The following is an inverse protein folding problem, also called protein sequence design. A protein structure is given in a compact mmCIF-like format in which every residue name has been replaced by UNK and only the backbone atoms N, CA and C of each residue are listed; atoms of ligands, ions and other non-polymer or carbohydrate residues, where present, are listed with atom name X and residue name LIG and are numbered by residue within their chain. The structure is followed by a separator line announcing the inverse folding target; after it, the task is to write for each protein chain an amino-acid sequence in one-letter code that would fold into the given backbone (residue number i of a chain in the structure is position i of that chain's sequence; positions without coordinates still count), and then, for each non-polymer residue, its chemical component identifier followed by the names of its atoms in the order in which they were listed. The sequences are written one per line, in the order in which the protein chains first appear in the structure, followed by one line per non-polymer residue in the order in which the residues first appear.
data_IF_945852804768
#
_entry.id   IF_945852804768
#
_cell.length_a   1.000
_cell.length_b   1.000
_cell.length_c   1.000
_cell.angle_alpha   90.00
_cell.angle_beta   90.00
_cell.angle_gamma   90.00
#
_symmetry.space_group_name_H-M   'P 1'
#
loop_
_entity.id
_entity.type
_entity.pdbx_description
1 polymer ?
#
# COMPACT_ATOMS: atom_id res chain seq x y z
N UNK A 1 12.12 -5.63 -18.17
CA UNK A 1 11.39 -6.22 -18.19
C UNK A 1 10.37 -5.99 -19.61
N UNK A 2 10.42 -7.25 -20.29
CA UNK A 2 10.17 -6.64 -21.83
C UNK A 2 8.36 -6.95 -21.80
N UNK A 3 7.44 -5.39 -21.90
CA UNK A 3 6.59 -5.40 -22.63
C UNK A 3 5.23 -6.34 -21.69
N UNK A 4 6.12 -7.11 -20.41
CA UNK A 4 4.49 -8.41 -20.12
C UNK A 4 3.84 -7.10 -18.95
N UNK A 5 2.15 -7.34 -18.96
CA UNK A 5 1.12 -6.74 -18.33
C UNK A 5 1.28 -7.34 -16.77
N UNK A 6 1.34 -6.09 -16.17
CA UNK A 6 0.74 -7.44 -14.52
C UNK A 6 -0.58 -8.21 -14.57
N UNK A 7 -0.06 -9.01 -14.00
CA UNK A 7 0.74 -9.41 -12.63
C UNK A 7 2.22 -10.30 -13.16
N UNK A 8 2.53 -10.37 -14.63
CA UNK A 8 3.43 -11.52 -15.14
C UNK A 8 4.77 -10.80 -14.55
N UNK A 9 5.70 -11.63 -14.05
CA UNK A 9 7.30 -10.68 -13.37
C UNK A 9 7.73 -9.78 -12.35
N UNK A 10 6.29 -9.76 -11.55
CA UNK A 10 5.54 -8.83 -10.56
C UNK A 10 6.67 -9.57 -9.45
N UNK A 11 6.28 -10.76 -8.65
CA UNK A 11 6.88 -11.81 -8.53
C UNK A 11 8.74 -12.01 -8.35
N UNK A 12 8.98 -12.05 -9.70
CA UNK A 12 10.39 -12.07 -9.75
C UNK A 12 11.20 -10.49 -9.55
N UNK A 13 10.61 -9.48 -9.43
CA UNK A 13 10.85 -7.89 -9.47
C UNK A 13 11.20 -8.29 -8.08
N UNK A 14 9.74 -8.55 -7.07
CA UNK A 14 10.06 -8.47 -5.91
C UNK A 14 11.36 -8.93 -5.05
N UNK A 15 11.58 -10.46 -5.75
CA UNK A 15 12.43 -11.39 -5.14
C UNK A 15 13.91 -10.88 -5.85
N UNK A 16 13.85 -9.40 -6.75
CA UNK A 16 15.29 -9.27 -7.07
C UNK A 16 15.72 -8.14 -5.73
N UNK A 17 14.84 -7.75 -4.94
CA UNK A 17 15.23 -6.91 -3.69
C UNK A 17 16.04 -5.89 -4.00
N UNK A 18 16.04 -5.02 -5.62
CA UNK A 18 15.93 -3.62 -5.66
C UNK A 18 15.35 -2.44 -6.00
N UNK A 19 14.01 -2.52 -5.13
CA UNK A 19 13.44 -1.64 -4.92
C UNK A 19 13.72 0.03 -4.09
N UNK A 20 13.99 0.82 -4.53
CA UNK A 20 14.08 1.80 -4.07
C UNK A 20 13.41 2.44 -2.39
N UNK A 21 13.47 3.27 -1.79
CA UNK A 21 12.35 3.95 -0.88
C UNK A 21 12.16 5.27 -1.77
N UNK A 22 11.22 5.51 -1.15
CA UNK A 22 10.37 6.86 -2.34
C UNK A 22 10.98 7.99 -1.27
N UNK A 23 11.81 9.01 -2.08
CA UNK A 23 12.50 10.41 -1.36
C UNK A 23 11.66 10.61 -0.02
N UNK A 24 12.46 10.81 1.11
CA UNK A 24 11.83 11.82 2.33
C UNK A 24 11.46 10.21 3.36
N UNK A 25 10.98 9.22 2.92
CA UNK A 25 10.37 7.99 3.44
C UNK A 25 11.48 7.42 4.56
N UNK A 26 12.61 7.06 3.78
CA UNK A 26 14.01 6.36 4.80
C UNK A 26 14.25 7.23 5.83
N UNK A 27 14.43 9.14 5.75
CA UNK A 27 14.49 9.80 6.28
C UNK A 27 14.08 10.23 7.86
N UNK A 28 12.39 9.49 7.31
CA UNK A 28 11.12 10.12 8.48
C UNK A 28 10.75 8.97 9.02
N UNK A 29 11.23 7.35 8.68
CA UNK A 29 10.80 6.65 9.01
C UNK A 29 12.13 6.30 9.96
N UNK A 30 13.40 6.43 9.69
CA UNK A 30 14.67 6.52 10.78
C UNK A 30 14.83 7.71 11.71
N UNK A 31 13.37 8.84 11.82
CA UNK A 31 13.17 9.66 13.02
C UNK A 31 12.32 9.03 13.46
N UNK A 32 11.48 8.52 13.27
CA UNK A 32 10.54 7.96 14.03
C UNK A 32 10.81 6.90 14.88
N UNK A 33 11.35 5.88 14.12
CA UNK A 33 12.16 4.59 15.44
C UNK A 33 13.11 5.28 16.57
N UNK A 34 13.96 6.16 16.31
CA UNK A 34 14.93 6.67 17.00
C UNK A 34 13.75 7.49 18.26
N UNK A 35 12.67 7.62 18.05
CA UNK A 35 11.68 8.64 19.10
C UNK A 35 10.84 6.97 19.85
N UNK A 36 11.30 6.41 19.62
CA UNK A 36 10.55 4.68 20.39
C UNK A 36 8.83 4.68 18.99
N UNK A 37 8.54 5.34 17.73
CA UNK A 37 7.46 5.15 17.55
C UNK A 37 7.93 3.42 16.54
N UNK A 38 6.53 2.83 17.07
CA UNK A 38 6.57 1.29 16.17
C UNK A 38 5.89 1.77 15.08
N UNK A 39 6.62 0.79 13.54
CA UNK A 39 6.34 1.37 12.49
C UNK A 39 5.97 -0.15 11.64
N UNK A 40 4.71 -0.07 10.92
CA UNK A 40 4.28 -1.37 10.66
C UNK A 40 3.81 -1.11 8.86
N UNK A 41 4.17 -1.73 8.26
CA UNK A 41 4.54 -1.80 6.97
C UNK A 41 3.64 -2.68 6.26
N UNK A 42 2.58 -1.94 5.87
CA UNK A 42 1.34 -2.87 5.75
C UNK A 42 1.01 -2.71 3.84
N UNK A 43 1.35 -3.92 3.38
CA UNK A 43 1.34 -4.04 1.93
C UNK A 43 0.99 -5.26 1.36
N UNK A 44 0.17 -4.85 0.30
CA UNK A 44 -0.25 -5.97 -0.42
C UNK A 44 0.37 -6.90 -1.60
N UNK A 45 1.85 -6.71 -1.25
CA UNK A 45 2.63 -7.71 -1.24
C UNK A 45 2.15 -9.59 -1.25
N UNK A 46 2.41 -10.30 -1.32
CA UNK A 46 1.88 -11.54 -1.44
C UNK A 46 2.99 -12.36 0.11
N UNK A 47 2.21 -12.26 1.17
CA UNK A 47 2.60 -13.11 2.41
C UNK A 47 3.17 -14.15 1.92
N UNK A 48 2.68 -15.25 1.03
CA UNK A 48 3.45 -16.60 0.88
C UNK A 48 4.28 -16.53 -0.02
N UNK A 49 4.70 -15.57 -1.03
CA UNK A 49 5.44 -15.66 -1.85
C UNK A 49 6.55 -14.74 -1.89
N UNK A 50 5.98 -13.04 -0.86
CA UNK A 50 7.18 -12.06 -1.12
C UNK A 50 7.70 -11.74 0.03
N UNK A 51 7.46 -12.22 1.27
CA UNK A 51 8.12 -11.55 2.69
C UNK A 51 9.22 -11.91 2.76
N UNK A 52 10.10 -12.68 2.75
CA UNK A 52 11.25 -13.05 3.24
C UNK A 52 12.19 -11.77 2.00
N UNK A 53 11.78 -11.76 0.90
CA UNK A 53 12.31 -10.87 -0.64
C UNK A 53 11.92 -9.32 0.25
N UNK A 54 10.72 -8.80 0.52
CA UNK A 54 10.25 -7.68 0.88
C UNK A 54 11.29 -7.11 2.61
N UNK A 55 11.19 -8.32 3.40
CA UNK A 55 12.54 -7.94 4.64
C UNK A 55 13.54 -7.84 3.95
N UNK A 56 14.16 -8.37 2.79
CA UNK A 56 15.17 -8.40 3.06
C UNK A 56 15.37 -6.97 2.00
N UNK A 57 14.53 -6.55 0.97
CA UNK A 57 14.52 -5.37 0.36
C UNK A 57 14.56 -4.41 1.31
N UNK A 58 14.36 -4.00 2.36
CA UNK A 58 13.65 -3.00 3.52
C UNK A 58 15.39 -2.92 4.26
N UNK A 59 15.81 -4.45 4.66
CA UNK A 59 17.06 -3.89 5.06
C UNK A 59 18.80 -3.65 4.48
N UNK A 60 18.58 -3.91 2.70
CA UNK A 60 19.16 -3.49 1.53
C UNK A 60 19.11 -2.20 1.95
N UNK A 61 17.90 -1.26 2.29
CA UNK A 61 17.67 0.12 1.86
C UNK A 61 18.28 0.35 3.13
N UNK A 62 18.34 -0.08 4.17
CA UNK A 62 18.66 0.61 5.46
C UNK A 62 17.34 0.89 6.44
N UNK A 63 16.16 0.39 6.13
CA UNK A 63 14.84 0.83 6.92
C UNK A 63 14.62 0.22 7.96
N UNK A 64 14.24 1.07 9.34
CA UNK A 64 13.90 0.15 10.31
C UNK A 64 13.09 -0.60 10.74
N UNK A 65 13.07 -1.42 11.50
CA UNK A 65 11.65 -2.18 11.88
C UNK A 65 11.54 -3.12 10.55
N UNK A 66 12.88 -3.51 10.08
CA UNK A 66 12.62 -4.64 8.61
C UNK A 66 12.72 -6.13 9.46
N UNK A 67 11.39 -6.74 10.05
CA UNK A 67 11.27 -7.88 10.18
C UNK A 67 9.71 -8.52 10.19
N UNK A 68 9.41 -9.89 10.59
CA UNK A 68 8.14 -10.50 10.21
C UNK A 68 7.30 -9.83 11.13
N UNK A 69 7.55 -9.43 12.63
CA UNK A 69 6.26 -8.31 13.40
C UNK A 69 5.91 -7.46 12.69
N UNK A 70 7.11 -6.05 11.85
CA UNK A 70 6.24 -5.26 11.77
C UNK A 70 5.72 -5.49 10.09
N UNK A 71 6.53 -6.38 9.09
CA UNK A 71 6.34 -6.55 7.96
C UNK A 71 4.91 -7.24 7.82
N UNK A 72 3.61 -6.45 7.70
CA UNK A 72 2.63 -6.96 7.22
C UNK A 72 1.84 -7.43 5.68
N UNK A 73 2.40 -8.29 5.18
CA UNK A 73 2.01 -8.03 3.85
C UNK A 73 0.28 -9.46 3.63
N UNK A 74 -0.11 -9.07 2.53
CA UNK A 74 -1.30 -9.73 2.26
C UNK A 74 -1.39 -11.04 2.36
N UNK A 75 -2.16 -11.72 3.59
CA UNK A 75 -2.63 -13.23 2.87
C UNK A 75 -3.60 -13.47 1.62
N UNK A 76 -3.12 -14.73 1.46
CA UNK A 76 -4.17 -15.44 0.42
C UNK A 76 -5.99 -15.39 1.15
N UNK A 77 -6.67 -14.72 -0.05
CA UNK A 77 -8.18 -14.95 0.52
C UNK A 77 -8.64 -13.58 1.21
N UNK A 78 -7.36 -13.00 1.85
CA UNK A 78 -7.25 -11.25 2.02
C UNK A 78 -7.59 -10.33 1.54
N UNK A 79 -9.07 -9.64 1.77
CA UNK A 79 -9.58 -8.43 0.92
C UNK A 79 -9.17 -6.85 0.49
N UNK A 80 -8.72 -6.54 1.91
CA UNK A 80 -7.99 -5.42 1.90
C UNK A 80 -6.92 -4.88 3.06
N UNK A 81 -6.92 -4.18 3.34
CA UNK A 81 -5.84 -3.90 4.33
C UNK A 81 -6.00 -3.46 5.69
N UNK A 82 -7.67 -3.27 5.96
CA UNK A 82 -8.68 -3.29 7.21
C UNK A 82 -7.97 -3.83 8.42
N UNK A 83 -8.36 -5.61 7.97
CA UNK A 83 -7.92 -6.10 8.84
C UNK A 83 -6.02 -6.32 9.40
N UNK A 84 -5.01 -5.80 8.66
CA UNK A 84 -3.74 -5.48 9.47
C UNK A 84 -3.70 -4.33 9.90
N UNK A 85 -4.69 -3.69 9.79
CA UNK A 85 -4.70 -2.26 10.54
C UNK A 85 -5.13 -2.34 12.28
N UNK A 86 -6.59 -3.26 11.60
CA UNK A 86 -7.02 -3.47 13.06
C UNK A 86 -6.27 -4.30 14.31
N UNK A 87 -5.22 -5.36 13.36
CA UNK A 87 -4.73 -6.34 14.37
C UNK A 87 -3.50 -5.39 14.69
N UNK A 88 -3.45 -4.06 14.22
CA UNK A 88 -1.96 -2.63 15.10
C UNK A 88 -2.78 -2.35 15.74
N UNK A 89 -4.14 -1.84 15.93
CA UNK A 89 -4.90 -1.22 16.41
C UNK A 89 -4.90 -1.93 17.92
N UNK A 90 -4.81 -3.38 17.92
CA UNK A 90 -5.24 -3.75 18.77
C UNK A 90 -4.34 -3.73 20.20
N UNK A 91 -2.90 -3.45 19.97
CA UNK A 91 -1.70 -3.29 20.82
C UNK A 91 -0.96 -1.92 20.44
N UNK A 92 -1.84 -1.13 19.62
CA UNK A 92 -0.62 -0.07 19.22
C UNK A 92 -2.24 0.74 18.80
N UNK A 93 -1.12 2.61 19.74
CA UNK A 93 -2.36 4.01 18.82
C UNK A 93 -2.07 3.87 17.30
N UNK A 94 -2.38 3.73 16.26
CA UNK A 94 -2.72 4.21 15.67
C UNK A 94 -2.71 5.64 14.98
N UNK A 95 -1.69 6.75 14.93
CA UNK A 95 -1.13 7.68 14.84
C UNK A 95 -1.25 8.50 13.64
N UNK A 96 -0.70 7.85 12.51
CA UNK A 96 -0.35 8.45 11.05
C UNK A 96 -0.48 7.10 10.07
N UNK A 97 -0.87 6.92 9.40
CA UNK A 97 -0.97 6.31 7.95
C UNK A 97 -0.49 6.83 6.64
N UNK A 98 0.48 6.27 6.30
CA UNK A 98 1.13 6.59 4.98
C UNK A 98 0.98 5.95 3.38
N UNK A 99 0.73 6.42 2.33
CA UNK A 99 0.46 5.65 1.38
C UNK A 99 0.16 6.58 0.27
N UNK A 100 -0.32 5.88 -1.31
CA UNK A 100 -0.20 6.47 -2.50
C UNK A 100 -1.50 6.04 -3.13
N UNK A 101 -2.79 5.42 -2.30
CA UNK A 101 -3.88 5.17 -2.39
C UNK A 101 -4.91 5.08 -1.37
N UNK A 102 -6.26 5.17 -1.69
CA UNK A 102 -7.33 5.85 -0.61
C UNK A 102 -7.42 4.84 0.39
N UNK A 103 -7.29 3.71 -0.32
CA UNK A 103 -7.28 2.14 0.46
C UNK A 103 -6.50 1.84 1.91
N UNK A 104 -5.21 2.45 1.49
CA UNK A 104 -4.53 2.36 2.74
C UNK A 104 -4.49 2.82 4.31
N UNK A 105 -5.56 4.25 3.77
CA UNK A 105 -6.30 4.82 4.83
C UNK A 105 -7.77 4.50 5.24
N UNK A 106 -8.47 4.07 4.50
CA UNK A 106 -9.84 3.35 4.56
C UNK A 106 -10.13 3.15 3.56
N UNK A 107 -11.90 2.06 3.61
CA UNK A 107 -12.50 1.78 2.71
C UNK A 107 -13.41 2.48 2.57
N UNK A 108 -13.94 3.03 1.00
CA UNK A 108 -15.06 3.18 0.55
C UNK A 108 -15.94 2.37 0.87
N UNK A 109 -17.74 3.01 1.25
CA UNK A 109 -19.18 1.89 1.54
C UNK A 109 -18.82 0.93 0.25
N UNK A 110 -18.87 1.84 -1.05
CA UNK A 110 -18.92 0.77 -2.53
C UNK A 110 -17.87 1.32 -3.06
N UNK A 111 -17.25 0.67 -4.23
CA UNK A 111 -15.95 -0.19 -5.22
C UNK A 111 -16.28 1.31 -5.98
N UNK A 112 -16.98 2.47 -6.02
CA UNK A 112 -17.22 3.35 -7.15
C UNK A 112 -16.61 4.88 -6.87
N UNK A 113 -16.48 5.72 -7.78
CA UNK A 113 -15.91 6.88 -7.47
C UNK A 113 -16.92 8.07 -6.74
N UNK A 114 -18.24 7.90 -6.68
CA UNK A 114 -18.68 8.82 -5.86
C UNK A 114 -18.17 8.58 -4.47
N UNK A 115 -18.55 7.10 -3.99
CA UNK A 115 -18.50 6.65 -2.50
C UNK A 115 -16.61 7.23 -2.15
N UNK A 116 -15.58 6.99 -3.12
CA UNK A 116 -14.31 7.76 -2.77
C UNK A 116 -14.30 8.80 -2.25
N UNK A 117 -15.42 9.57 -3.87
CA UNK A 117 -15.13 10.93 -3.22
C UNK A 117 -15.42 11.74 -1.82
N UNK A 118 -17.02 10.85 -1.27
CA UNK A 118 -17.43 10.59 0.02
C UNK A 118 -16.93 10.57 1.02
N UNK A 119 -15.82 9.37 1.09
CA UNK A 119 -14.72 8.76 2.28
C UNK A 119 -13.97 10.17 2.12
N UNK A 120 -12.53 10.82 0.76
CA UNK A 120 -12.16 11.83 1.23
C UNK A 120 -12.77 13.05 1.77
N UNK A 121 -13.52 13.58 1.37
CA UNK A 121 -14.69 14.88 2.18
C UNK A 121 -15.09 14.42 3.74
N UNK A 122 -15.38 12.71 3.78
CA UNK A 122 -15.26 12.99 5.39
C UNK A 122 -14.12 13.05 6.16
N UNK A 123 -13.15 12.43 5.60
CA UNK A 123 -11.56 12.79 5.77
C UNK A 123 -11.21 14.01 5.70
N UNK A 124 -11.34 14.93 5.35
CA UNK A 124 -10.76 16.46 4.73
C UNK A 124 -9.75 16.37 5.37
N UNK A 125 -10.57 16.97 7.16
CA UNK A 125 -9.16 17.28 7.90
C UNK A 125 -8.15 16.45 8.65
N UNK A 126 -8.16 15.01 8.06
CA UNK A 126 -7.16 13.91 8.45
C UNK A 126 -6.42 13.87 7.24
N UNK A 127 -6.32 14.13 6.12
CA UNK A 127 -5.73 14.30 5.22
C UNK A 127 -4.26 15.39 5.84
N UNK A 128 -3.06 15.29 5.49
CA UNK A 128 -2.18 16.29 5.74
C UNK A 128 -1.75 16.19 7.04
N UNK A 129 -2.74 15.66 8.11
CA UNK A 129 -2.10 15.48 9.58
C UNK A 129 -2.09 14.05 10.19
N UNK A 130 -3.20 13.24 9.63
CA UNK A 130 -2.83 11.75 10.29
C UNK A 130 -2.99 11.06 8.65
N UNK A 131 -3.59 11.38 7.81
CA UNK A 131 -3.55 10.11 6.13
C UNK A 131 -2.53 11.26 5.68
N UNK A 132 -1.35 11.11 5.34
CA UNK A 132 0.13 11.28 4.32
C UNK A 132 0.14 10.57 2.77
N UNK A 133 -0.44 11.26 2.19
CA UNK A 133 -1.23 10.68 0.63
C UNK A 133 0.13 11.02 -0.42
N UNK A 134 0.58 9.95 -0.93
CA UNK A 134 1.61 10.10 -1.80
C UNK A 134 1.28 10.13 -3.61
N UNK A 135 1.38 10.87 -4.21
CA UNK A 135 0.95 10.86 -5.68
C UNK A 135 1.45 9.34 -6.53
N UNK A 136 0.92 8.71 -6.68
CA UNK A 136 0.60 7.76 -7.84
C UNK A 136 0.12 7.79 -8.78
N UNK A 137 0.37 8.90 -10.11
CA UNK A 137 -0.62 8.52 -11.53
C UNK A 137 -0.43 7.63 -12.08
N UNK A 138 0.25 6.10 -12.01
CA UNK A 138 0.83 5.13 -12.71
C UNK A 138 -0.39 4.00 -12.69
N UNK A 139 -0.41 3.79 -11.50
CA UNK A 139 -1.66 2.35 -11.18
C UNK A 139 -2.66 2.88 -10.03
N UNK A 140 -3.62 2.58 -9.52
CA UNK A 140 -4.36 2.48 -8.37
C UNK A 140 -5.47 1.81 -8.48
N UNK A 141 -6.30 2.22 -7.19
CA UNK A 141 -7.80 1.68 -7.13
C UNK A 141 -8.62 2.64 -7.69
N UNK A 142 -7.94 3.96 -7.95
CA UNK A 142 -8.59 4.83 -8.22
C UNK A 142 -8.94 4.39 -10.35
N UNK A 143 -7.96 4.19 -11.02
CA UNK A 143 -7.98 3.48 -12.04
C UNK A 143 -9.08 2.47 -12.73
N UNK A 144 -8.93 1.90 -11.60
CA UNK A 144 -10.62 0.41 -11.24
C UNK A 144 -11.87 1.06 -11.07
N UNK A 145 -12.16 2.48 -10.75
CA UNK A 145 -13.03 2.83 -10.80
C UNK A 145 -13.58 3.60 -12.48
N UNK A 146 -12.55 3.92 -13.15
CA UNK A 146 -13.18 4.22 -14.72
C UNK A 146 -13.68 2.87 -15.30
N UNK A 147 -13.56 1.68 -14.74
CA UNK A 147 -13.85 0.37 -15.45
C UNK A 147 -14.68 -0.41 -14.54
N UNK A 148 -15.67 0.68 -13.66
CA UNK A 148 -16.73 -0.44 -12.44
C UNK A 148 -15.82 -1.31 -11.31
N UNK A 149 -14.41 -1.30 -11.14
CA UNK A 149 -13.30 -2.32 -11.27
C UNK A 149 -13.71 -3.53 -11.37
N UNK A 150 -14.08 -4.16 -12.43
CA UNK A 150 -14.27 -4.72 -13.66
C UNK A 150 -12.46 -5.02 -13.93
N UNK A 151 -11.84 -5.89 -13.59
CA UNK A 151 -10.17 -6.15 -13.78
C UNK A 151 -10.61 -7.33 -14.97
N UNK A 152 -10.83 -8.11 -15.25
CA UNK A 152 -11.10 -8.99 -16.78
C UNK A 152 -11.83 -7.88 -17.56
N UNK A 153 -11.94 -6.78 -18.07
CA UNK A 153 -11.80 -6.07 -19.15
C UNK A 153 -10.75 -6.31 -20.09
N UNK A 154 -10.87 -6.45 -21.18
CA UNK A 154 -10.07 -6.63 -22.61
C UNK A 154 -9.18 -4.72 -22.21
N UNK A 155 -8.45 -4.82 -23.03
CA UNK A 155 -7.58 -3.70 -22.50
C UNK A 155 -7.89 -2.78 -23.97
N UNK A 156 -8.70 -3.22 -25.15
CA UNK A 156 -8.70 -2.25 -25.57
C UNK A 156 -10.34 -1.54 -25.06
N UNK A 157 -11.25 -2.20 -24.54
CA UNK A 157 -12.35 -1.49 -23.59
C UNK A 157 -11.71 -0.57 -22.52
N UNK A 158 -10.69 -0.91 -21.71
CA UNK A 158 -10.08 0.06 -20.73
C UNK A 158 -9.50 1.72 -21.36
N UNK A 159 -8.95 1.28 -22.64
CA UNK A 159 -8.85 2.57 -23.02
C UNK A 159 -9.65 3.68 -23.77
N UNK A 160 -11.51 3.19 -23.56
CA UNK A 160 -12.76 3.89 -24.16
C UNK A 160 -13.48 4.47 -23.04
N UNK A 161 -12.96 4.00 -21.94
CA UNK A 161 -13.71 4.06 -20.51
C UNK A 161 -13.11 6.27 -20.27
#
# INVERSE_FOLDING_TARGET
LKGKAFPEGWHEWVQSAQAKPVYGAKSFLQYADRHDVEIFYVSDRSHEKDLDATIKNLRNEKLPQADKKHVLLKKEGEKGKAERRDKVRTDYNLVMLFGDNLLDFDEPKQPTAKSREALVKQHEDDFGSKYIIFPNPMYGSWEATLYDNNYGLENNKKIQS
#
